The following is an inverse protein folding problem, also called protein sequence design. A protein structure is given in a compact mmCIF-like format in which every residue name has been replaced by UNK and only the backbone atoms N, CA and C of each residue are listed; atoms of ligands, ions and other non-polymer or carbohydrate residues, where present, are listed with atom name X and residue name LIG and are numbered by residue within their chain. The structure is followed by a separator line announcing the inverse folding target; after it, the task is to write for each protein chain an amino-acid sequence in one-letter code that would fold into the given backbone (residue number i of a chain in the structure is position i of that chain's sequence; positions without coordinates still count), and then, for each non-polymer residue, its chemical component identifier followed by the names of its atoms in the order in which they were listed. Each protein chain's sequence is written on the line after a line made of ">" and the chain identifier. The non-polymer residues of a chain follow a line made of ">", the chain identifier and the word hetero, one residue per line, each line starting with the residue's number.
data_IF_938837848321
#
_entry.id   IF_938837848321
#
_cell.length_a   1.000
_cell.length_b   1.000
_cell.length_c   1.000
_cell.angle_alpha   90.00
_cell.angle_beta   90.00
_cell.angle_gamma   90.00
#
_symmetry.space_group_name_H-M   'P 1'
#
loop_
_entity.id
_entity.type
_entity.pdbx_description
1 polymer ?
#
# COMPACT_ATOMS: atom_id res chain seq x y z
N UNK A 1 15.55 -9.91 -14.26
CA UNK A 1 15.77 -9.98 -12.98
C UNK A 1 16.44 -8.81 -12.10
N UNK A 2 15.64 -7.93 -11.88
CA UNK A 2 16.14 -6.61 -11.03
C UNK A 2 16.56 -7.17 -9.86
N UNK A 3 18.10 -6.95 -9.86
CA UNK A 3 18.60 -7.38 -8.70
C UNK A 3 18.50 -6.64 -7.29
N UNK A 4 18.34 -6.91 -6.32
CA UNK A 4 18.18 -6.29 -4.93
C UNK A 4 19.63 -5.31 -5.03
N UNK A 5 20.42 -5.18 -5.56
CA UNK A 5 21.27 -4.48 -5.56
C UNK A 5 21.44 -3.13 -6.23
N UNK A 6 20.34 -3.24 -7.04
CA UNK A 6 20.21 -1.80 -7.83
C UNK A 6 19.37 -0.98 -6.82
N UNK A 7 20.83 0.36 -6.79
CA UNK A 7 20.93 1.60 -5.82
C UNK A 7 19.88 2.08 -5.74
N UNK A 8 18.64 1.76 -6.32
CA UNK A 8 17.50 2.96 -6.31
C UNK A 8 16.48 1.41 -5.57
N UNK A 9 16.60 0.37 -5.89
CA UNK A 9 15.93 -0.66 -4.87
C UNK A 9 16.22 -0.71 -3.37
N UNK A 10 17.38 -0.28 -3.43
CA UNK A 10 18.00 -0.37 -1.88
C UNK A 10 17.73 0.92 -1.39
N UNK A 11 17.63 2.02 -2.37
CA UNK A 11 17.54 3.01 -1.39
C UNK A 11 15.77 2.97 -0.61
N UNK A 12 14.86 3.00 -1.33
CA UNK A 12 13.40 2.45 -1.85
C UNK A 12 13.01 1.64 -0.48
N UNK A 13 13.94 0.98 -0.47
CA UNK A 13 13.70 -0.47 0.78
C UNK A 13 14.47 0.36 1.85
N UNK A 14 15.30 1.04 2.38
CA UNK A 14 16.28 1.79 3.21
C UNK A 14 15.13 2.77 3.83
N UNK A 15 14.92 3.63 2.78
CA UNK A 15 13.88 4.75 3.24
C UNK A 15 12.81 4.29 3.61
N UNK A 16 11.71 3.27 3.27
CA UNK A 16 10.58 2.09 3.42
C UNK A 16 10.64 2.39 5.17
N UNK A 17 12.02 1.34 5.44
CA UNK A 17 12.30 0.65 6.55
C UNK A 17 12.32 2.17 7.82
N UNK A 18 13.60 3.09 7.44
CA UNK A 18 13.36 4.14 8.06
C UNK A 18 12.09 4.70 8.35
N UNK A 19 11.54 5.46 7.31
CA UNK A 19 10.55 6.29 7.56
C UNK A 19 9.30 5.61 7.72
N UNK A 20 8.68 4.44 7.25
CA UNK A 20 7.34 3.98 7.63
C UNK A 20 7.59 3.18 9.09
N UNK A 21 8.56 2.83 9.75
CA UNK A 21 8.55 2.04 11.40
C UNK A 21 8.38 3.18 12.11
N UNK A 22 9.42 3.92 11.79
CA UNK A 22 8.86 5.55 12.77
C UNK A 22 7.36 6.40 12.90
N UNK A 23 6.88 6.20 11.59
CA UNK A 23 5.55 6.21 11.17
C UNK A 23 4.84 5.81 12.00
N UNK A 24 4.47 4.10 12.14
CA UNK A 24 4.04 3.85 13.08
C UNK A 24 4.27 3.73 14.56
N UNK A 25 5.09 3.93 14.83
CA UNK A 25 5.70 4.26 16.26
C UNK A 25 5.08 5.86 17.07
N UNK A 26 5.33 6.78 15.63
CA UNK A 26 4.67 8.18 16.41
C UNK A 26 3.66 8.53 15.26
N UNK A 27 2.80 7.76 14.94
CA UNK A 27 1.30 8.30 14.71
C UNK A 27 0.23 7.68 15.52
N UNK A 28 -0.49 8.45 16.00
CA UNK A 28 -1.66 8.41 16.75
C UNK A 28 -2.67 6.92 16.49
N UNK A 29 -3.28 6.37 16.67
CA UNK A 29 -4.09 5.29 16.50
C UNK A 29 -5.13 5.63 14.85
N UNK A 30 -5.52 7.32 15.37
CA UNK A 30 -6.37 7.95 14.01
C UNK A 30 -5.60 8.06 13.26
N UNK A 31 -4.45 8.74 13.37
CA UNK A 31 -3.62 8.67 11.83
C UNK A 31 -3.07 7.62 10.81
N UNK A 32 -2.71 6.33 11.70
CA UNK A 32 -2.65 5.17 10.95
C UNK A 32 -4.00 4.30 10.32
N UNK A 33 -5.40 4.59 11.49
CA UNK A 33 -6.34 4.26 10.65
C UNK A 33 -7.09 5.03 9.36
N UNK A 34 -6.68 6.44 9.20
CA UNK A 34 -7.01 7.21 8.18
C UNK A 34 -6.22 6.84 7.33
N UNK A 35 -4.59 6.51 7.36
CA UNK A 35 -4.05 6.08 6.34
C UNK A 35 -4.32 4.55 5.42
N UNK A 36 -5.06 3.73 6.69
CA UNK A 36 -5.28 2.32 6.24
C UNK A 36 -6.42 2.89 5.29
N UNK A 37 -7.42 3.69 5.70
CA UNK A 37 -8.72 4.10 4.44
C UNK A 37 -8.40 4.03 3.50
N UNK A 38 -7.77 5.42 3.46
CA UNK A 38 -6.85 5.60 1.92
C UNK A 38 -6.66 4.66 1.48
N UNK A 39 -5.69 4.27 2.06
CA UNK A 39 -4.75 3.00 1.21
C UNK A 39 -5.80 1.63 0.52
N UNK A 40 -6.38 1.46 0.84
CA UNK A 40 -7.72 0.58 1.46
C UNK A 40 -8.59 0.84 0.06
N UNK A 41 -9.05 2.35 -0.12
CA UNK A 41 -9.58 2.63 -1.04
C UNK A 41 -9.05 2.85 -2.25
N UNK A 42 -7.66 3.01 -2.57
CA UNK A 42 -7.09 3.01 -3.78
C UNK A 42 -7.18 1.58 -4.02
N UNK A 43 -6.54 0.45 -3.37
CA UNK A 43 -6.61 -1.20 -3.60
C UNK A 43 -8.14 -1.27 -4.15
N UNK A 44 -9.28 -0.90 -3.53
CA UNK A 44 -10.70 -1.33 -3.64
C UNK A 44 -10.69 -0.86 -5.21
N UNK A 45 -10.52 0.90 -5.71
CA UNK A 45 -10.13 1.35 -7.09
C UNK A 45 -9.63 0.68 -8.02
N UNK A 46 -8.21 0.57 -7.97
CA UNK A 46 -7.85 -0.32 -9.17
C UNK A 46 -8.08 -2.09 -8.94
N UNK A 47 -8.73 -2.72 -7.68
CA UNK A 47 -9.19 -3.60 -8.02
C UNK A 47 -10.97 -4.01 -9.10
N UNK A 48 -11.25 -2.43 -9.25
CA UNK A 48 -12.68 -2.25 -9.74
C UNK A 48 -11.94 -2.04 -11.60
N UNK A 49 -10.66 -2.06 -11.89
CA UNK A 49 -9.87 -1.76 -13.13
C UNK A 49 -10.47 -3.37 -13.45
N UNK A 50 -9.39 -4.67 -12.78
CA UNK A 50 -8.78 -5.38 -13.25
C UNK A 50 -10.54 -6.48 -13.37
N UNK A 51 -10.99 -7.25 -14.79
CA UNK A 51 -11.76 -7.42 -15.00
C UNK A 51 -12.93 -9.02 -14.00
N UNK A 52 -11.16 -9.67 -13.23
CA UNK A 52 -11.98 -10.94 -12.73
C UNK A 52 -12.24 -10.24 -11.05
N UNK A 53 -11.62 -9.43 -10.66
CA UNK A 53 -12.31 -8.16 -9.25
C UNK A 53 -13.48 -7.31 -9.54
N UNK A 54 -13.77 -6.80 -10.40
CA UNK A 54 -14.48 -6.01 -11.06
C UNK A 54 -15.93 -6.95 -11.10
N UNK A 55 -16.04 -8.10 -11.59
CA UNK A 55 -17.14 -9.18 -12.01
C UNK A 55 -17.14 -10.13 -10.85
N UNK A 56 -16.48 -10.06 -9.85
CA UNK A 56 -16.46 -10.82 -8.20
C UNK A 56 -17.19 -9.59 -7.61
N UNK A 57 -16.77 -7.91 -7.57
CA UNK A 57 -18.18 -7.41 -6.94
C UNK A 57 -18.95 -6.84 -7.39
N UNK A 58 -19.21 -6.72 -8.70
CA UNK A 58 -20.31 -7.01 -9.48
C UNK A 58 -21.14 -8.19 -8.48
N UNK A 59 -21.19 -9.15 -8.97
CA UNK A 59 -22.10 -10.78 -8.18
C UNK A 59 -21.77 -10.08 -6.86
N UNK A 60 -21.40 -9.77 -6.39
CA UNK A 60 -21.40 -9.55 -4.78
C UNK A 60 -22.28 -8.23 -4.08
N UNK A 61 -22.60 -7.82 -5.24
CA UNK A 61 -23.65 -6.39 -5.29
C UNK A 61 -24.54 -6.27 -4.15
#
# INVERSE_FOLDING_TARGET
>A
MTSIINPVVAYHLLKGYLVEEDRVWRASRDKIETYRNKSFRKIVRYAYDVPVYRKKYKEAG
#
